data_IF_096104964373
#
_entry.id   IF_096104964373
#
_cell.length_a   1.000
_cell.length_b   1.000
_cell.length_c   1.000
_cell.angle_alpha   90.00
_cell.angle_beta   90.00
_cell.angle_gamma   90.00
#
_symmetry.space_group_name_H-M   'P 1'
#
loop_
_entity.id
_entity.type
_entity.pdbx_description
1 polymer ?
#
# COMPACT_ATOMS: atom_id res chain seq x y z
N UNK A 1 -8.42 -50.01 37.35
CA UNK A 1 -7.18 -49.44 36.69
C UNK A 1 -7.50 -48.84 35.01
N UNK A 2 -8.99 -49.73 34.81
CA UNK A 2 -9.85 -49.67 33.15
C UNK A 2 -10.75 -48.26 33.36
N UNK A 3 -11.61 -47.77 34.17
CA UNK A 3 -12.54 -46.57 33.78
C UNK A 3 -11.86 -45.38 34.06
N UNK A 4 -10.88 -44.51 34.22
CA UNK A 4 -10.92 -43.36 33.95
C UNK A 4 -10.26 -42.99 32.40
N UNK A 5 -9.57 -44.47 31.50
CA UNK A 5 -9.21 -44.10 30.41
C UNK A 5 -10.25 -43.92 29.61
N UNK A 6 -11.57 -44.49 30.06
CA UNK A 6 -12.60 -44.75 29.41
C UNK A 6 -13.23 -43.03 28.70
N UNK A 7 -13.42 -42.36 30.17
CA UNK A 7 -13.98 -41.24 30.28
C UNK A 7 -12.91 -39.78 29.70
N UNK A 8 -12.17 -40.10 29.03
CA UNK A 8 -10.65 -39.30 28.66
C UNK A 8 -10.97 -39.31 27.54
N UNK A 9 -11.16 -40.55 26.98
CA UNK A 9 -11.54 -40.88 24.95
C UNK A 9 -12.85 -40.50 25.00
N UNK A 10 -14.39 -40.42 25.64
CA UNK A 10 -15.23 -40.31 25.54
C UNK A 10 -15.52 -38.47 25.56
N UNK A 11 -15.22 -37.54 26.26
CA UNK A 11 -14.64 -36.24 26.49
C UNK A 11 -13.99 -35.89 25.15
N UNK A 12 -13.13 -36.20 24.83
CA UNK A 12 -12.10 -36.14 23.31
C UNK A 12 -12.62 -35.72 22.54
N UNK A 13 -13.62 -36.89 22.73
CA UNK A 13 -14.49 -37.14 21.03
C UNK A 13 -15.76 -36.46 20.84
N UNK A 14 -16.08 -36.20 21.98
CA UNK A 14 -17.14 -35.15 22.17
C UNK A 14 -16.82 -33.66 21.84
N UNK A 15 -15.65 -33.29 22.24
CA UNK A 15 -14.82 -31.90 22.00
C UNK A 15 -14.92 -31.67 20.55
N UNK A 16 -13.87 -32.91 19.68
CA UNK A 16 -13.47 -33.05 18.77
C UNK A 16 -14.72 -32.70 17.41
N UNK A 17 -16.48 -33.55 17.75
CA UNK A 17 -17.19 -33.02 17.04
C UNK A 17 -18.15 -31.95 17.40
N UNK A 18 -18.00 -31.18 18.44
CA UNK A 18 -18.45 -30.15 18.79
C UNK A 18 -17.78 -28.85 17.93
N UNK A 19 -16.58 -29.22 17.89
CA UNK A 19 -15.76 -28.19 17.04
C UNK A 19 -15.73 -28.41 15.54
N UNK A 20 -15.99 -29.71 14.94
CA UNK A 20 -16.09 -29.61 13.66
C UNK A 20 -17.97 -28.94 13.08
N UNK A 21 -18.91 -29.08 14.50
CA UNK A 21 -20.03 -28.67 14.23
C UNK A 21 -20.11 -27.45 13.86
N UNK A 22 -19.14 -27.12 14.77
CA UNK A 22 -18.97 -25.23 14.95
C UNK A 22 -18.59 -24.27 13.18
N UNK A 23 -17.39 -25.35 13.12
CA UNK A 23 -16.27 -25.02 12.08
C UNK A 23 -17.48 -24.53 10.84
N UNK A 24 -18.48 -26.13 10.58
CA UNK A 24 -19.19 -25.99 9.33
C UNK A 24 -20.47 -25.39 9.44
N UNK A 25 -21.05 -25.07 10.36
CA UNK A 25 -21.62 -23.81 10.93
C UNK A 25 -21.09 -22.29 10.11
N UNK A 26 -20.13 -21.99 10.83
CA UNK A 26 -19.54 -20.50 10.64
C UNK A 26 -19.26 -20.60 9.08
N UNK A 27 -18.48 -22.01 8.37
CA UNK A 27 -18.25 -21.78 7.19
C UNK A 27 -19.38 -21.58 6.22
N UNK A 28 -20.76 -22.22 6.97
CA UNK A 28 -21.80 -22.47 5.63
C UNK A 28 -22.45 -20.51 6.19
N UNK A 29 -22.35 -19.91 7.18
CA UNK A 29 -22.98 -18.70 7.27
C UNK A 29 -22.00 -17.48 6.50
N UNK A 30 -20.79 -17.94 6.79
CA UNK A 30 -19.94 -16.75 6.05
C UNK A 30 -19.94 -17.18 4.37
N UNK A 31 -20.14 -18.20 4.18
CA UNK A 31 -20.84 -18.35 2.77
C UNK A 31 -21.78 -17.96 2.15
N UNK A 32 -23.06 -17.82 2.87
CA UNK A 32 -24.32 -17.06 3.10
C UNK A 32 -24.08 -15.80 2.57
N UNK A 33 -23.45 -15.45 3.05
CA UNK A 33 -23.17 -13.23 3.92
C UNK A 33 -22.22 -13.03 2.73
N UNK A 34 -21.52 -13.24 2.10
CA UNK A 34 -20.25 -13.07 1.04
C UNK A 34 -21.43 -13.37 -0.45
N UNK A 35 -22.43 -13.76 -0.44
CA UNK A 35 -23.17 -13.59 -2.09
C UNK A 35 -24.25 -12.53 -2.23
N UNK A 36 -24.69 -11.78 -1.09
CA UNK A 36 -25.54 -10.78 -0.75
C UNK A 36 -25.42 -9.56 -0.41
N UNK A 37 -24.05 -8.95 -0.26
CA UNK A 37 -23.80 -7.98 -0.12
C UNK A 37 -23.26 -7.17 -0.63
N UNK A 38 -24.44 -7.11 -1.65
CA UNK A 38 -24.03 -5.67 -3.13
C UNK A 38 -24.23 -4.33 -2.47
N UNK A 39 -22.75 -3.94 -2.29
CA UNK A 39 -22.41 -2.68 -2.06
C UNK A 39 -23.24 -1.70 -3.33
N UNK A 40 -23.76 -0.75 -3.29
CA UNK A 40 -24.15 -0.21 -4.86
C UNK A 40 -23.09 0.41 -5.19
N UNK A 41 -22.31 0.38 -6.03
CA UNK A 41 -21.09 1.09 -6.54
C UNK A 41 -21.25 2.46 -6.41
N UNK A 42 -21.00 3.02 -5.35
CA UNK A 42 -21.03 4.66 -5.48
C UNK A 42 -19.69 5.01 -6.65
N UNK A 43 -20.09 4.43 -8.54
CA UNK A 43 -19.29 5.30 -9.39
C UNK A 43 -19.64 6.39 -9.33
N UNK A 44 -19.22 7.49 -9.47
CA UNK A 44 -19.88 9.05 -10.05
C UNK A 44 -19.50 8.81 -11.44
N UNK A 45 -20.96 8.53 -11.81
CA UNK A 45 -20.99 8.80 -13.41
C UNK A 45 -21.04 10.34 -13.87
N UNK A 46 -19.27 10.37 -14.03
CA UNK A 46 -19.64 12.10 -14.19
C UNK A 46 -18.51 11.76 -15.03
N UNK A 47 -18.57 12.01 -16.52
CA UNK A 47 -18.55 12.10 -17.94
C UNK A 47 -18.40 13.49 -17.93
N UNK A 48 -17.21 14.06 -17.34
CA UNK A 48 -17.28 15.64 -17.61
C UNK A 48 -15.95 16.56 -17.63
N UNK A 49 -15.14 16.60 -18.20
CA UNK A 49 -14.25 17.36 -18.28
C UNK A 49 -13.14 17.48 -17.68
N UNK A 50 -11.72 17.17 -17.59
CA UNK A 50 -10.74 17.32 -16.41
C UNK A 50 -10.85 19.12 -15.83
N UNK A 51 -11.83 19.10 -14.75
CA UNK A 51 -11.49 20.59 -14.16
C UNK A 51 -10.16 20.35 -13.64
N UNK A 52 -9.13 21.73 -14.47
CA UNK A 52 -8.05 22.03 -13.61
C UNK A 52 -8.26 22.56 -12.02
N UNK A 53 -8.03 21.57 -10.80
CA UNK A 53 -8.02 21.65 -9.53
C UNK A 53 -8.49 20.44 -8.54
N UNK A 54 -8.35 19.22 -8.91
CA UNK A 54 -8.84 17.73 -7.94
C UNK A 54 -6.79 17.62 -7.55
N UNK A 55 -6.90 17.02 -6.59
CA UNK A 55 -6.17 16.33 -5.94
C UNK A 55 -5.73 14.85 -6.43
N UNK A 56 -5.15 14.43 -7.20
CA UNK A 56 -5.16 13.19 -7.86
C UNK A 56 -3.67 12.18 -7.05
N UNK A 57 -3.92 11.63 -6.01
CA UNK A 57 -3.16 10.52 -5.16
C UNK A 57 -3.08 9.47 -6.61
N UNK A 58 -1.04 9.01 -6.21
CA UNK A 58 -0.79 8.10 -7.27
C UNK A 58 -1.87 6.65 -8.09
N UNK A 59 -2.60 6.27 -6.67
CA UNK A 59 -3.32 5.02 -7.46
C UNK A 59 -4.56 5.66 -7.82
N UNK A 60 -4.87 6.94 -8.16
CA UNK A 60 -6.05 7.72 -9.04
C UNK A 60 -5.65 7.47 -10.81
N UNK A 61 -5.74 6.72 -11.21
CA UNK A 61 -5.20 6.54 -12.76
C UNK A 61 -6.19 6.34 -13.23
N UNK A 62 -7.52 6.32 -12.65
CA UNK A 62 -8.68 6.90 -14.37
C UNK A 62 -8.27 7.36 -15.75
N UNK A 63 -8.56 7.08 -16.38
CA UNK A 63 -9.98 6.02 -17.04
C UNK A 63 -9.31 4.74 -16.93
N UNK A 64 -7.52 4.50 -16.90
CA UNK A 64 -7.23 3.47 -16.57
C UNK A 64 -7.99 1.88 -15.78
N UNK A 65 -8.05 1.03 -15.39
CA UNK A 65 -8.09 -0.05 -14.76
C UNK A 65 -6.89 -1.17 -14.25
N UNK A 66 -6.78 -0.95 -12.96
CA UNK A 66 -5.74 -1.62 -12.44
C UNK A 66 -6.03 -2.88 -12.12
N UNK A 67 -5.80 -3.95 -12.61
CA UNK A 67 -6.37 -5.45 -12.78
C UNK A 67 -5.35 -6.18 -11.76
N UNK A 68 -5.24 -6.30 -10.44
CA UNK A 68 -4.63 -6.68 -9.09
C UNK A 68 -4.54 -8.44 -9.01
N UNK A 69 -5.19 -9.04 -10.17
CA UNK A 69 -5.27 -10.38 -9.85
C UNK A 69 -3.86 -11.73 -10.35
N UNK A 70 -4.04 -12.34 -9.59
CA UNK A 70 -2.70 -13.17 -9.64
C UNK A 70 -3.31 -14.34 -10.94
N UNK A 71 -2.86 -14.15 -11.77
CA UNK A 71 -3.49 -14.81 -12.98
C UNK A 71 -1.92 -14.86 -14.10
N UNK A 72 -0.92 -15.35 -13.50
CA UNK A 72 0.16 -15.35 -14.62
C UNK A 72 -0.17 -16.17 -15.87
N UNK A 73 0.08 -15.23 -16.96
CA UNK A 73 0.45 -15.94 -18.13
C UNK A 73 1.70 -15.22 -18.98
N UNK A 74 2.33 -16.11 -19.61
CA UNK A 74 3.45 -15.74 -20.38
C UNK A 74 3.49 -14.58 -21.01
N UNK A 75 4.45 -13.55 -20.93
CA UNK A 75 4.70 -12.34 -21.83
C UNK A 75 5.02 -12.83 -23.32
N UNK A 76 4.03 -11.74 -23.86
CA UNK A 76 4.48 -11.71 -25.28
C UNK A 76 5.33 -10.41 -25.57
N UNK A 77 5.19 -9.94 -26.70
CA UNK A 77 6.23 -8.90 -27.26
C UNK A 77 6.04 -7.91 -27.09
N UNK A 78 4.93 -7.15 -26.39
CA UNK A 78 3.88 -6.16 -26.03
C UNK A 78 4.01 -6.06 -25.15
N UNK A 79 4.42 -6.90 -24.21
CA UNK A 79 4.47 -7.27 -22.81
C UNK A 79 5.51 -6.08 -21.63
N UNK A 80 5.26 -5.41 -20.58
CA UNK A 80 5.90 -4.43 -20.18
C UNK A 80 7.03 -4.53 -19.02
N UNK A 81 8.32 -4.49 -19.32
CA UNK A 81 9.52 -4.98 -18.57
C UNK A 81 9.66 -4.05 -17.73
N UNK A 82 9.71 -4.55 -15.86
CA UNK A 82 9.81 -3.49 -15.07
C UNK A 82 10.94 -4.52 -14.04
N UNK A 83 12.32 -3.13 -13.84
CA UNK A 83 13.42 -3.71 -13.25
C UNK A 83 13.75 -2.85 -11.91
N UNK A 84 14.37 -3.40 -11.07
CA UNK A 84 14.86 -2.48 -9.85
C UNK A 84 15.90 -2.75 -9.53
N UNK A 85 16.79 -1.93 -8.77
CA UNK A 85 17.98 -2.00 -8.43
C UNK A 85 18.59 -1.07 -7.49
N UNK A 86 19.30 -1.22 -6.04
CA UNK A 86 19.30 -0.65 -5.24
C UNK A 86 18.49 0.81 -4.71
N UNK A 87 17.03 0.23 -4.70
CA UNK A 87 16.14 0.63 -4.61
C UNK A 87 15.56 1.91 -5.33
N UNK A 88 15.68 1.84 -6.41
CA UNK A 88 15.85 2.48 -7.64
C UNK A 88 14.87 1.73 -8.97
N UNK A 89 13.98 2.29 -9.87
CA UNK A 89 12.91 2.18 -10.57
C UNK A 89 13.85 1.69 -11.92
N UNK A 90 13.71 1.23 -13.19
CA UNK A 90 14.17 1.35 -13.87
C UNK A 90 13.28 2.10 -15.14
N UNK A 91 13.64 3.22 -15.94
CA UNK A 91 12.71 3.68 -17.60
C UNK A 91 13.76 4.56 -17.60
N UNK A 92 13.19 4.85 -19.29
CA UNK A 92 13.62 6.38 -19.51
C UNK A 92 12.60 7.59 -19.52
N UNK A 93 13.34 8.76 -19.40
CA UNK A 93 12.48 9.97 -19.03
C UNK A 93 13.00 10.55 -20.50
N UNK A 94 11.91 10.98 -21.20
CA UNK A 94 12.06 11.81 -22.58
C UNK A 94 12.75 13.09 -22.47
N UNK A 95 13.92 14.03 -23.11
CA UNK A 95 14.44 14.98 -23.09
C UNK A 95 13.43 16.21 -22.58
N UNK A 96 13.88 16.51 -21.63
CA UNK A 96 13.15 17.87 -20.76
C UNK A 96 11.68 18.05 -20.88
N UNK A 97 10.95 16.69 -20.21
CA UNK A 97 9.66 16.33 -19.98
C UNK A 97 9.65 15.37 -19.01
N UNK A 98 8.81 15.61 -18.04
CA UNK A 98 8.66 14.47 -16.86
C UNK A 98 7.61 13.24 -17.45
N UNK A 99 7.54 12.97 -19.20
CA UNK A 99 7.23 11.68 -19.54
C UNK A 99 8.28 10.47 -19.21
N UNK A 100 7.53 9.49 -19.13
CA UNK A 100 8.31 8.39 -18.43
C UNK A 100 7.71 7.04 -19.61
N UNK A 101 8.68 6.52 -20.26
CA UNK A 101 8.46 5.19 -21.04
C UNK A 101 9.17 3.81 -20.60
N UNK A 102 8.06 2.52 -20.37
CA UNK A 102 8.66 1.57 -20.03
C UNK A 102 9.13 0.60 -21.12
N UNK A 103 10.69 -0.22 -20.75
CA UNK A 103 11.25 -1.31 -21.54
C UNK A 103 9.58 -2.58 -22.20
N UNK A 104 9.70 -2.72 -22.96
CA UNK A 104 8.82 -3.95 -23.73
C UNK A 104 9.35 -5.27 -24.56
N UNK A 105 9.38 -6.30 -23.96
CA UNK A 105 9.52 -7.28 -24.66
C UNK A 105 10.72 -7.50 -25.80
N UNK A 106 9.44 -6.78 -26.74
CA UNK A 106 10.29 -6.86 -28.04
C UNK A 106 11.60 -5.90 -28.18
N UNK A 107 11.92 -5.39 -27.12
CA UNK A 107 13.22 -4.62 -27.37
C UNK A 107 14.23 -5.70 -27.00
N UNK A 108 14.11 -6.43 -26.23
CA UNK A 108 14.88 -7.46 -26.12
C UNK A 108 15.12 -8.91 -26.91
N UNK A 109 13.82 -9.18 -27.36
CA UNK A 109 13.62 -10.43 -28.02
C UNK A 109 15.09 -11.01 -28.91
N UNK A 110 15.87 -10.49 -29.39
CA UNK A 110 16.97 -10.93 -30.20
C UNK A 110 18.50 -10.91 -29.49
N UNK A 111 18.21 -9.96 -28.25
CA UNK A 111 19.13 -9.71 -26.82
C UNK A 111 19.29 -10.50 -26.31
N UNK A 112 18.57 -10.95 -25.41
CA UNK A 112 18.31 -12.22 -24.10
C UNK A 112 17.73 -13.15 -24.53
N UNK A 113 18.60 -14.41 -24.71
CA UNK A 113 18.05 -15.77 -25.08
C UNK A 113 16.98 -16.14 -23.91
N UNK A 114 17.08 -15.82 -22.88
CA UNK A 114 15.96 -16.58 -21.37
C UNK A 114 14.67 -15.57 -21.26
N UNK A 115 14.86 -14.46 -21.88
CA UNK A 115 13.79 -13.35 -21.18
C UNK A 115 12.42 -13.94 -21.39
N UNK A 116 11.86 -14.82 -22.42
CA UNK A 116 11.08 -15.31 -21.94
C UNK A 116 10.53 -16.66 -21.00
N UNK A 117 12.16 -17.21 -20.38
CA UNK A 117 11.95 -18.11 -19.64
C UNK A 117 11.93 -17.81 -18.38
N UNK A 118 12.28 -16.28 -18.05
CA UNK A 118 13.33 -15.76 -16.63
C UNK A 118 12.44 -14.56 -16.39
N UNK A 119 11.09 -14.46 -15.56
CA UNK A 119 10.05 -13.53 -15.82
C UNK A 119 8.75 -14.08 -14.25
N UNK A 120 8.66 -12.90 -13.94
CA UNK A 120 7.54 -12.69 -12.91
C UNK A 120 6.89 -12.13 -13.39
N UNK A 121 5.42 -12.29 -12.96
CA UNK A 121 4.04 -11.71 -13.53
C UNK A 121 3.98 -11.03 -12.37
N UNK A 122 3.18 -9.67 -12.60
CA UNK A 122 2.28 -8.89 -11.33
C UNK A 122 1.28 -8.45 -11.24
N UNK A 123 1.04 -7.87 -12.67
CA UNK A 123 0.12 -7.19 -13.09
C UNK A 123 -0.40 -6.75 -14.41
N UNK A 124 -1.63 -6.76 -14.32
CA UNK A 124 -1.78 -5.93 -15.61
C UNK A 124 -2.82 -4.58 -15.34
N UNK A 125 -2.73 -3.11 -16.12
CA UNK A 125 -3.33 -2.72 -16.07
C UNK A 125 -4.18 -2.10 -17.48
N UNK A 126 -5.18 -1.94 -17.98
CA UNK A 126 -6.17 -2.44 -19.13
C UNK A 126 -5.89 -3.51 -19.80
N UNK A 127 -5.12 -3.73 -21.20
CA UNK A 127 -4.51 -4.54 -21.55
C UNK A 127 -3.34 -5.21 -21.10
N UNK A 128 -2.59 -3.95 -20.98
CA UNK A 128 -1.25 -4.02 -20.60
C UNK A 128 -0.51 -4.56 -19.57
N UNK A 129 -0.12 -5.83 -19.79
CA UNK A 129 1.02 -7.06 -18.66
C UNK A 129 2.21 -6.45 -18.11
N UNK A 130 2.14 -6.09 -16.91
CA UNK A 130 3.44 -5.85 -16.21
C UNK A 130 4.31 -6.91 -15.46
N UNK A 131 5.90 -6.79 -16.48
CA UNK A 131 6.40 -8.48 -15.75
C UNK A 131 7.87 -7.98 -14.97
N UNK A 132 8.24 -8.25 -13.89
CA UNK A 132 9.61 -7.91 -13.20
C UNK A 132 10.54 -8.99 -13.81
N UNK A 133 11.96 -8.54 -14.46
CA UNK A 133 12.64 -8.91 -14.70
C UNK A 133 13.82 -9.47 -13.76
N UNK A 134 14.23 -10.42 -13.27
CA UNK A 134 15.13 -10.68 -11.82
C UNK A 134 16.06 -9.82 -11.96
N UNK A 135 16.97 -10.12 -13.40
CA UNK A 135 18.33 -9.90 -13.56
C UNK A 135 18.51 -9.15 -14.91
N UNK A 136 17.77 -8.43 -15.47
CA UNK A 136 17.96 -7.75 -16.54
C UNK A 136 19.68 -7.32 -16.89
N UNK A 137 19.60 -7.62 -17.99
CA UNK A 137 21.22 -6.65 -18.49
C UNK A 137 20.85 -5.29 -19.13
N UNK A 138 20.66 -4.47 -18.14
CA UNK A 138 20.18 -3.04 -18.54
C UNK A 138 21.27 -2.31 -19.43
N UNK A 139 22.56 -2.84 -20.13
CA UNK A 139 23.14 -2.78 -21.00
C UNK A 139 22.50 -2.88 -22.68
N UNK A 140 21.84 -3.58 -22.72
CA UNK A 140 21.17 -4.13 -23.87
C UNK A 140 20.10 -3.16 -24.28
N UNK A 141 19.40 -2.39 -23.20
CA UNK A 141 18.56 -0.85 -23.42
C UNK A 141 19.06 0.23 -23.41
N UNK A 142 19.69 0.70 -23.98
CA UNK A 142 20.46 2.25 -24.00
C UNK A 142 19.22 2.83 -24.11
N UNK A 143 19.41 3.81 -23.30
CA UNK A 143 18.17 5.22 -23.27
C UNK A 143 17.24 5.04 -22.02
N UNK A 144 17.67 3.86 -21.17
CA UNK A 144 16.89 3.79 -20.25
C UNK A 144 17.76 3.67 -18.94
N UNK A 145 17.02 3.96 -17.39
CA UNK A 145 18.18 4.06 -16.46
C UNK A 145 17.47 4.19 -15.26
N UNK A 146 18.36 3.93 -14.30
CA UNK A 146 17.95 3.71 -12.53
C UNK A 146 17.74 5.59 -12.34
N UNK A 147 16.54 5.43 -11.84
CA UNK A 147 15.86 6.88 -11.11
C UNK A 147 15.16 6.64 -9.76
N UNK A 148 15.64 7.72 -8.86
CA UNK A 148 15.07 7.47 -7.15
C UNK A 148 13.59 7.36 -7.26
N UNK A 149 12.66 6.32 -6.72
CA UNK A 149 11.75 6.47 -6.33
C UNK A 149 10.76 7.55 -6.59
N UNK A 150 11.28 8.21 -5.20
CA UNK A 150 10.59 9.38 -4.81
C UNK A 150 10.34 10.64 -6.69
N UNK A 151 10.94 10.03 -7.11
CA UNK A 151 10.63 10.84 -8.31
C UNK A 151 9.43 10.73 -9.16
N UNK A 152 9.41 9.35 -9.07
CA UNK A 152 7.64 8.99 -9.87
C UNK A 152 6.79 9.36 -9.19
N UNK A 153 6.73 10.83 -8.53
CA UNK A 153 5.61 11.52 -7.82
C UNK A 153 5.66 12.33 -8.79
N UNK A 154 6.60 12.69 -9.76
CA UNK A 154 6.43 13.77 -10.65
C UNK A 154 6.07 14.03 -12.02
N UNK A 155 6.41 12.26 -12.45
CA UNK A 155 6.26 11.94 -13.65
C UNK A 155 4.64 11.41 -14.58
N UNK A 156 5.04 11.89 -15.47
CA UNK A 156 3.51 11.45 -16.97
C UNK A 156 3.83 9.82 -17.79
N UNK A 157 2.91 9.12 -18.03
CA UNK A 157 1.54 9.47 -17.60
C UNK A 157 1.37 8.94 -16.22
N UNK A 158 0.67 9.29 -15.80
CA UNK A 158 0.28 8.75 -14.09
C UNK A 158 0.18 7.36 -13.75
N UNK A 159 -0.49 6.82 -14.76
CA UNK A 159 -0.43 5.40 -14.08
C UNK A 159 0.86 4.25 -14.72
N UNK A 160 1.82 4.70 -15.36
CA UNK A 160 3.05 4.36 -15.65
C UNK A 160 3.57 4.35 -14.29
N UNK A 161 3.76 5.82 -13.42
CA UNK A 161 4.28 6.19 -12.13
C UNK A 161 3.57 5.21 -11.15
N UNK A 162 2.44 4.91 -11.36
CA UNK A 162 1.87 3.77 -10.29
C UNK A 162 2.33 2.17 -10.66
N UNK A 163 2.36 1.76 -11.77
CA UNK A 163 2.73 0.83 -12.26
C UNK A 163 4.06 0.46 -11.68
N UNK A 164 5.01 1.54 -11.78
CA UNK A 164 6.75 1.43 -11.48
C UNK A 164 6.41 1.01 -10.31
N UNK A 165 5.58 2.00 -9.50
CA UNK A 165 6.00 2.15 -7.47
C UNK A 165 5.38 0.90 -7.13
N UNK A 166 4.07 0.24 -7.85
CA UNK A 166 3.69 -0.92 -6.90
C UNK A 166 4.17 -2.03 -7.78
N UNK A 167 4.91 -2.10 -8.74
CA UNK A 167 5.90 -3.35 -8.90
C UNK A 167 7.24 -2.96 -7.99
N UNK A 168 7.54 -2.11 -7.53
CA UNK A 168 8.74 -1.80 -6.92
C UNK A 168 8.48 -2.49 -5.25
N UNK A 169 6.99 -2.23 -5.06
CA UNK A 169 7.18 -3.26 -3.71
C UNK A 169 7.02 -4.46 -3.94
N UNK A 170 6.55 -4.83 -4.91
CA UNK A 170 6.22 -6.63 -5.11
C UNK A 170 7.84 -7.02 -5.60
N UNK A 171 8.75 -6.26 -6.08
CA UNK A 171 9.88 -6.54 -6.24
C UNK A 171 11.08 -6.86 -5.05
N UNK A 172 10.68 -5.76 -3.97
CA UNK A 172 11.03 -5.29 -2.56
C UNK A 172 10.93 -6.67 -1.82
N UNK A 173 9.35 -7.22 -1.75
CA UNK A 173 8.72 -8.22 -1.47
C UNK A 173 9.57 -9.62 -1.76
N UNK A 174 9.60 -10.18 -3.31
CA UNK A 174 10.37 -11.08 -3.73
C UNK A 174 11.68 -10.93 -3.34
N UNK A 175 12.26 -10.18 -3.53
CA UNK A 175 13.59 -9.92 -3.15
C UNK A 175 14.27 -10.25 -1.77
N UNK A 176 13.47 -9.86 -1.06
CA UNK A 176 13.45 -10.05 0.29
C UNK A 176 12.82 -11.84 1.25
N UNK A 177 11.96 -12.65 -0.10
CA UNK A 177 11.91 -13.94 0.47
C UNK A 177 12.65 -14.77 -0.51
N UNK A 178 13.45 -14.69 -0.98
CA UNK A 178 14.20 -15.59 -1.50
C UNK A 178 14.33 -16.69 -0.53
N UNK A 179 14.95 -17.05 1.06
CA UNK A 179 14.96 -17.98 1.74
C UNK A 179 14.05 -17.61 2.90
N UNK A 180 13.68 -19.07 3.26
CA UNK A 180 13.06 -19.39 4.00
C UNK A 180 13.21 -18.76 5.80
N UNK A 181 12.80 -18.01 6.41
CA UNK A 181 13.27 -17.73 7.58
C UNK A 181 12.53 -18.27 8.53
N UNK A 182 12.03 -19.64 8.38
CA UNK A 182 11.99 -20.94 9.05
C UNK A 182 13.40 -21.63 9.23
N UNK A 183 13.80 -21.74 7.88
CA UNK A 183 14.84 -23.40 7.86
C UNK A 183 15.55 -22.95 7.17
N UNK A 184 15.94 -21.61 6.23
CA UNK A 184 16.79 -21.13 5.48
C UNK A 184 17.47 -21.54 3.84
N UNK A 185 15.96 -22.45 3.55
CA UNK A 185 16.15 -23.51 2.22
C UNK A 185 15.56 -22.14 1.48
N UNK A 186 16.20 -22.45 0.03
CA UNK A 186 15.16 -21.71 -0.93
C UNK A 186 13.99 -21.92 -1.38
N UNK A 187 13.04 -20.55 -1.25
CA UNK A 187 11.58 -20.69 -1.45
C UNK A 187 11.41 -20.06 -3.49
N UNK A 188 10.57 -20.55 -3.43
CA UNK A 188 10.21 -20.76 -4.68
C UNK A 188 8.80 -20.10 -5.00
N UNK A 189 8.57 -19.55 -6.61
CA UNK A 189 7.36 -19.00 -6.54
C UNK A 189 6.00 -19.97 -6.52
N UNK A 190 4.63 -19.80 -5.52
CA UNK A 190 3.35 -20.90 -6.15
C UNK A 190 3.09 -20.18 -7.45
N UNK A 191 2.42 -21.20 -8.26
CA UNK A 191 1.58 -21.27 -9.45
C UNK A 191 0.13 -20.32 -9.56
N UNK A 192 -0.22 -20.41 -8.22
CA UNK A 192 -2.02 -20.21 -8.33
C UNK A 192 -2.32 -18.84 -7.56
N UNK A 193 -1.39 -18.80 -6.73
CA UNK A 193 -1.62 -17.48 -5.69
C UNK A 193 0.13 -16.90 -5.65
N UNK A 194 -0.17 -15.11 -5.55
CA UNK A 194 0.77 -14.75 -5.28
C UNK A 194 1.63 -14.52 -3.95
N UNK A 195 2.12 -15.86 -4.25
CA UNK A 195 3.16 -16.78 -2.89
C UNK A 195 3.97 -17.36 -2.83
N UNK A 196 5.41 -16.73 -1.90
CA UNK A 196 6.38 -17.79 -2.16
C UNK A 196 6.29 -18.72 -0.80
N UNK A 197 6.85 -20.24 -1.27
CA UNK A 197 6.56 -21.53 -0.94
C UNK A 197 8.07 -22.09 -0.60
N UNK A 198 8.08 -22.33 0.67
CA UNK A 198 8.90 -23.33 1.21
C UNK A 198 8.81 -25.09 1.11
N UNK A 199 9.69 -25.42 -0.44
CA UNK A 199 9.42 -26.99 -0.70
C UNK A 199 9.81 -27.77 0.77
N UNK A 200 11.01 -27.39 1.61
CA UNK A 200 11.47 -27.86 2.86
C UNK A 200 10.52 -28.13 3.57
N UNK A 201 9.79 -26.94 4.69
CA UNK A 201 9.27 -27.17 5.88
C UNK A 201 7.61 -26.52 5.56
N UNK A 202 7.33 -25.98 3.86
CA UNK A 202 6.03 -26.15 3.85
C UNK A 202 5.41 -24.63 4.38
N UNK A 203 6.47 -23.50 4.73
CA UNK A 203 5.99 -22.38 4.88
C UNK A 203 5.46 -21.55 3.72
N UNK A 204 4.43 -20.82 4.13
CA UNK A 204 3.65 -19.98 2.95
C UNK A 204 4.34 -18.60 3.63
N UNK A 205 4.14 -17.73 2.44
CA UNK A 205 4.76 -16.29 2.54
C UNK A 205 3.93 -15.45 1.69
N UNK A 206 2.92 -14.17 2.22
CA UNK A 206 2.53 -13.65 1.37
C UNK A 206 2.95 -12.18 1.25
N UNK A 207 2.87 -11.53 0.22
CA UNK A 207 2.84 -9.83 0.22
C UNK A 207 2.57 -9.37 1.56
N UNK A 208 3.20 -8.83 2.11
CA UNK A 208 3.09 -7.79 2.96
C UNK A 208 2.61 -6.27 3.00
N UNK A 209 1.26 -5.44 3.34
CA UNK A 209 1.04 -4.78 3.61
C UNK A 209 1.24 -4.06 5.26
N UNK A 210 1.85 -2.74 5.43
CA UNK A 210 1.95 -2.10 6.53
C UNK A 210 0.69 -1.29 7.22
N UNK A 211 -0.48 -1.32 7.77
CA UNK A 211 -1.25 -0.51 8.14
C UNK A 211 -0.65 0.23 8.91
N UNK A 212 -0.88 1.79 8.91
CA UNK A 212 -0.94 2.78 9.32
C UNK A 212 -1.63 4.07 8.97
N UNK A 213 -2.13 5.05 10.23
CA UNK A 213 -3.05 5.99 10.49
C UNK A 213 -2.29 7.17 9.66
N UNK A 214 -2.87 8.19 9.16
CA UNK A 214 -2.64 9.65 9.36
C UNK A 214 -3.88 10.49 9.75
N UNK A 215 -3.21 11.44 10.65
CA UNK A 215 -4.74 11.67 11.61
C UNK A 215 -4.69 13.74 11.51
N UNK A 216 -6.05 13.31 10.94
CA UNK A 216 -5.87 15.64 10.87
C UNK A 216 -6.86 15.88 12.53
N UNK A 217 -5.99 16.22 13.67
CA UNK A 217 -6.79 16.46 14.67
C UNK A 217 -7.19 17.95 14.61
N UNK A 218 -8.44 18.25 14.62
CA UNK A 218 -8.72 19.46 14.85
C UNK A 218 -9.27 20.02 15.66
N UNK A 219 -9.49 21.44 16.14
CA UNK A 219 -9.93 22.31 16.96
C UNK A 219 -10.40 23.46 16.24
N UNK A 220 -12.11 23.62 16.01
CA UNK A 220 -12.66 24.30 15.21
C UNK A 220 -12.16 24.44 13.70
N UNK A 221 -11.89 25.83 13.73
CA UNK A 221 -10.95 26.23 12.19
C UNK A 221 -9.61 26.34 12.47
N UNK A 222 -8.84 25.32 13.08
CA UNK A 222 -7.46 25.09 13.15
C UNK A 222 -7.33 23.09 12.60
N UNK A 223 -6.20 23.19 12.48
CA UNK A 223 -5.37 21.64 12.60
C UNK A 223 -3.92 21.62 13.04
N UNK A 224 -3.55 20.81 13.86
CA UNK A 224 -2.29 20.66 13.57
C UNK A 224 -1.04 19.99 12.36
N UNK A 225 -0.52 20.47 12.22
CA UNK A 225 0.54 20.27 11.38
C UNK A 225 2.24 19.96 11.87
N UNK A 226 2.68 19.02 11.42
CA UNK A 226 4.07 18.61 12.60
C UNK A 226 5.24 18.46 11.19
N UNK A 227 6.46 18.64 11.76
CA UNK A 227 7.63 18.25 10.57
C UNK A 227 8.60 16.89 11.49
N UNK A 228 8.87 15.85 10.71
CA UNK A 228 9.60 15.03 11.16
C UNK A 228 10.86 15.19 11.72
N UNK A 229 11.33 14.81 12.83
CA UNK A 229 12.79 14.89 13.31
C UNK A 229 13.79 14.23 12.15
N UNK A 230 15.22 14.33 11.83
CA UNK A 230 16.51 14.12 11.14
C UNK A 230 15.80 13.31 10.12
N UNK A 231 14.25 13.00 9.55
CA UNK A 231 13.78 12.97 7.91
C UNK A 231 14.57 13.73 6.60
N UNK A 232 14.48 13.54 5.63
CA UNK A 232 15.45 14.28 4.45
C UNK A 232 14.07 15.08 4.27
N UNK A 233 12.79 14.84 4.14
CA UNK A 233 10.99 15.57 4.19
C UNK A 233 11.12 16.16 4.88
N UNK A 234 11.18 17.85 4.44
CA UNK A 234 11.11 19.05 5.04
C UNK A 234 9.84 19.91 5.35
N UNK A 235 8.11 19.45 4.69
CA UNK A 235 7.14 19.81 4.64
C UNK A 235 6.96 19.55 5.34
N UNK A 236 5.48 20.59 5.94
CA UNK A 236 4.68 20.13 6.58
C UNK A 236 3.53 18.85 6.37
N UNK A 237 3.28 18.06 7.33
CA UNK A 237 2.54 16.78 7.65
C UNK A 237 1.92 16.77 8.40
N UNK A 238 0.59 15.92 8.47
CA UNK A 238 -0.03 15.20 9.67
C UNK A 238 0.63 14.35 10.26
N UNK A 239 -0.09 14.44 11.58
CA UNK A 239 0.47 13.44 12.61
C UNK A 239 0.68 11.40 12.12
N UNK A 240 1.06 10.81 11.95
CA UNK A 240 0.91 9.46 11.32
C UNK A 240 2.11 8.48 11.99
N UNK A 241 1.17 7.25 12.19
CA UNK A 241 1.80 6.11 12.89
C UNK A 241 1.72 4.55 12.44
N UNK A 242 2.42 3.53 12.39
CA UNK A 242 2.06 2.20 12.50
C UNK A 242 0.93 1.77 13.20
N UNK A 243 0.23 0.80 12.60
CA UNK A 243 -0.25 0.24 13.71
C UNK A 243 0.56 -1.23 14.67
N UNK A 244 0.12 -1.38 15.79
CA UNK A 244 0.66 -2.27 16.71
C UNK A 244 0.21 -3.69 16.61
N UNK A 245 0.59 -4.76 16.71
CA UNK A 245 -0.06 -6.32 16.81
C UNK A 245 -1.08 -6.14 17.79
N UNK A 246 -2.11 -6.65 17.53
CA UNK A 246 -3.50 -6.33 18.67
C UNK A 246 -4.34 -5.43 18.86
N UNK A 247 -4.16 -3.70 18.02
CA UNK A 247 -4.61 -2.76 17.80
C UNK A 247 -5.86 -3.20 16.82
N UNK A 248 -6.71 -2.38 16.76
CA UNK A 248 -7.70 -1.65 16.09
C UNK A 248 -7.10 -0.33 15.35
N UNK A 249 -7.92 -0.37 14.40
CA UNK A 249 -6.89 1.32 13.27
C UNK A 249 -7.27 2.25 14.34
N UNK A 250 -8.41 2.75 15.09
CA UNK A 250 -9.16 3.62 16.11
C UNK A 250 -8.43 3.68 16.83
N UNK A 251 -7.74 2.72 17.58
CA UNK A 251 -6.91 2.59 18.86
C UNK A 251 -5.18 3.15 18.44
N UNK A 252 -5.33 2.69 17.54
CA UNK A 252 -3.56 3.31 16.50
C UNK A 252 -3.82 5.10 16.41
N UNK A 253 -5.23 5.57 15.95
CA UNK A 253 -5.56 6.87 16.32
C UNK A 253 -5.00 7.33 17.22
N UNK A 254 -6.07 7.06 18.57
CA UNK A 254 -5.70 7.09 20.07
C UNK A 254 -3.97 7.66 20.42
N UNK A 255 -3.36 5.93 20.11
CA UNK A 255 -2.01 5.92 20.81
C UNK A 255 -0.97 6.89 19.96
N UNK A 256 -0.91 6.70 18.51
CA UNK A 256 0.09 8.21 17.90
C UNK A 256 -0.37 9.41 18.02
N UNK A 257 -1.99 10.08 18.18
CA UNK A 257 -2.04 11.11 18.82
C UNK A 257 -1.37 11.34 20.45
N UNK A 258 -1.48 10.63 20.99
CA UNK A 258 -1.39 10.43 22.43
C UNK A 258 0.19 10.51 22.46
N UNK A 259 1.28 9.62 22.14
CA UNK A 259 2.89 9.45 22.37
C UNK A 259 3.74 10.30 21.29
N UNK A 260 2.82 11.64 20.03
CA UNK A 260 3.82 12.34 19.22
C UNK A 260 3.30 13.85 19.63
N UNK A 261 2.16 14.02 20.45
CA UNK A 261 1.22 15.50 20.50
C UNK A 261 0.63 15.72 22.12
N UNK A 262 0.43 14.49 22.45
CA UNK A 262 -0.08 14.30 24.25
C UNK A 262 -1.49 14.62 24.15
N UNK A 263 -2.20 14.79 23.26
CA UNK A 263 -3.48 15.04 23.04
C UNK A 263 -4.75 13.84 23.40
N UNK A 264 -5.41 14.00 23.29
CA UNK A 264 -6.71 13.09 23.43
C UNK A 264 -7.90 13.92 22.47
N UNK A 265 -7.97 12.65 21.24
CA UNK A 265 -9.02 12.82 20.67
C UNK A 265 -10.18 12.14 20.62
N UNK A 266 -11.49 12.62 20.23
CA UNK A 266 -12.76 12.10 19.91
C UNK A 266 -12.84 12.09 18.49
N UNK A 267 -14.74 11.19 17.95
CA UNK A 267 -15.52 11.65 17.24
C UNK A 267 -14.41 11.69 15.50
N UNK A 268 -13.85 10.44 15.59
CA UNK A 268 -13.47 10.16 14.82
C UNK A 268 -13.91 9.95 13.17
N UNK A 269 -13.26 10.04 12.03
CA UNK A 269 -14.28 10.07 11.63
C UNK A 269 -13.05 9.85 9.97
N UNK A 270 -13.51 8.28 9.15
CA UNK A 270 -12.91 7.64 8.18
C UNK A 270 -12.60 8.59 7.19
N UNK A 271 -12.03 9.03 6.58
CA UNK A 271 -11.43 9.79 5.45
C UNK A 271 -11.58 9.20 4.29
N UNK A 272 -10.16 8.61 3.92
CA UNK A 272 -9.80 8.05 2.99
C UNK A 272 -8.90 6.56 3.21
N UNK A 273 -8.91 5.64 2.20
CA UNK A 273 -7.54 4.79 2.07
C UNK A 273 -6.35 5.19 1.38
N UNK A 274 -4.92 5.12 1.20
CA UNK A 274 -3.82 4.89 -0.05
C UNK A 274 -3.21 3.61 0.14
N UNK A 275 -3.37 3.34 -0.51
CA UNK A 275 -1.70 2.10 -1.09
C UNK A 275 -0.65 3.04 -1.04
N UNK A 276 0.34 2.97 -0.04
CA UNK A 276 1.83 3.81 0.09
C UNK A 276 2.97 2.68 -0.50
N UNK A 277 3.22 2.67 -1.74
CA UNK A 277 4.24 1.30 -2.10
C UNK A 277 5.72 2.08 -1.87
N UNK A 278 5.89 3.03 -1.99
CA UNK A 278 6.71 3.78 -1.97
C UNK A 278 7.80 3.04 -0.45
N UNK A 279 6.88 2.85 0.52
CA UNK A 279 6.96 2.27 2.01
C UNK A 279 6.24 1.02 2.09
N UNK A 280 5.59 0.45 1.32
CA UNK A 280 4.56 -0.70 1.28
C UNK A 280 3.58 -0.43 2.59
N UNK A 281 3.00 0.79 3.08
CA UNK A 281 2.02 0.61 3.98
C UNK A 281 0.91 1.01 3.19
N UNK A 282 -0.39 0.63 3.75
CA UNK A 282 -1.55 0.76 3.75
C UNK A 282 -2.13 1.81 4.79
N UNK A 283 -2.05 3.13 4.17
CA UNK A 283 -2.71 4.29 4.90
C UNK A 283 -4.05 4.21 4.83
N UNK A 284 -4.07 4.66 6.19
CA UNK A 284 -5.93 5.02 6.69
C UNK A 284 -6.00 6.48 7.49
N UNK A 285 -6.42 7.56 6.64
CA UNK A 285 -6.81 8.98 6.55
C UNK A 285 -7.82 8.79 7.66
N UNK A 286 -7.71 9.90 8.99
CA UNK A 286 -9.27 9.98 9.68
C UNK A 286 -8.96 11.30 10.59
N UNK A 287 -10.33 12.27 10.50
CA UNK A 287 -10.05 13.45 10.97
C UNK A 287 -10.83 13.12 12.27
N UNK A 288 -10.27 13.70 13.53
CA UNK A 288 -10.94 14.19 14.75
C UNK A 288 -10.67 15.18 15.39
N UNK A 289 -11.64 15.30 16.25
CA UNK A 289 -11.81 16.53 17.00
C UNK A 289 -10.79 16.06 18.32
N UNK A 290 -10.58 17.37 18.81
CA UNK A 290 -10.16 17.43 20.03
C UNK A 290 -10.35 16.97 21.24
N UNK A 291 -10.12 16.55 22.05
CA UNK A 291 -11.63 16.43 23.76
C UNK A 291 -10.51 16.46 24.51
N UNK A 292 -10.66 18.06 24.95
CA UNK A 292 -10.19 18.56 26.34
C UNK A 292 -9.41 19.70 26.23
N UNK A 293 -8.13 19.17 26.70
CA UNK A 293 -7.16 20.75 26.78
C UNK A 293 -6.42 20.70 25.18
N UNK A 294 -6.18 21.73 24.27
CA UNK A 294 -4.99 21.72 23.19
C UNK A 294 -4.17 22.20 23.18
N UNK A 295 -3.37 22.03 24.91
CA UNK A 295 -1.99 22.34 25.08
C UNK A 295 -0.56 21.30 24.35
N UNK A 296 0.06 21.14 23.59
CA UNK A 296 0.67 20.23 22.84
C UNK A 296 2.05 19.64 23.79
N UNK A 297 2.35 18.50 24.04
CA UNK A 297 3.39 17.97 24.23
C UNK A 297 4.13 16.96 23.17
N UNK A 298 4.58 18.03 22.85
CA UNK A 298 5.26 17.37 21.43
C UNK A 298 6.53 16.20 21.64
N UNK A 299 6.57 14.82 21.00
CA UNK A 299 7.63 14.14 21.64
C UNK A 299 8.43 14.96 20.28
N UNK A 300 9.75 15.13 20.44
CA UNK A 300 10.99 15.93 19.92
C UNK A 300 11.73 14.68 19.30
N UNK A 301 11.74 13.38 20.32
CA UNK A 301 12.74 12.36 19.02
C UNK A 301 11.89 12.00 17.71
N UNK A 302 10.66 11.99 17.39
CA UNK A 302 9.77 11.94 16.22
C UNK A 302 9.37 12.96 15.53
N UNK A 303 9.26 13.96 16.39
CA UNK A 303 8.73 15.49 15.70
C UNK A 303 9.73 16.46 16.35
N UNK A 304 10.54 17.65 14.88
CA UNK A 304 10.67 18.36 15.41
C UNK A 304 9.87 20.00 15.65
N UNK A 305 9.02 19.83 15.07
CA UNK A 305 8.01 20.49 15.09
C UNK A 305 6.30 19.73 15.28
N UNK A 306 5.51 20.63 16.12
CA UNK A 306 4.09 20.55 15.92
C UNK A 306 3.16 21.39 16.64
N UNK A 307 2.40 21.70 15.47
CA UNK A 307 1.61 23.21 15.87
C UNK A 307 0.10 22.89 15.54
N UNK A 308 -0.18 24.30 15.71
CA UNK A 308 -2.04 24.39 15.38
C UNK A 308 -1.46 25.42 14.37
N UNK A 309 -2.53 25.15 13.24
CA UNK A 309 -1.96 25.90 11.86
C UNK A 309 -3.97 26.41 12.05
N UNK A 310 -4.08 27.96 11.75
CA UNK A 310 -5.51 28.58 10.84
C UNK A 310 -6.20 27.61 9.94
N UNK A 311 -7.41 27.70 9.60
CA UNK A 311 -7.60 26.75 7.99
C UNK A 311 -6.83 27.83 7.14
N UNK A 312 -6.85 29.37 7.01
CA UNK A 312 -6.47 29.65 5.72
C UNK A 312 -5.37 29.78 5.89
N UNK A 313 -4.19 29.51 6.69
CA UNK A 313 -2.98 29.38 6.78
C UNK A 313 -2.16 28.18 6.23
N UNK A 314 -3.05 26.81 6.06
CA UNK A 314 -2.21 25.54 5.52
C UNK A 314 -1.72 26.17 4.01
N UNK A 315 -0.65 25.24 4.42
CA UNK A 315 0.15 25.79 2.93
C UNK A 315 0.44 23.74 2.37
N UNK A 316 -0.12 23.36 0.95
CA UNK A 316 -0.13 22.37 0.36
C UNK A 316 1.60 21.87 0.70
N UNK A 317 1.72 20.58 -0.23
CA UNK A 317 2.95 19.97 -0.24
C UNK A 317 2.99 20.13 -1.89
N UNK A 318 4.13 20.25 -2.19
CA UNK A 318 4.95 20.09 -3.46
C UNK A 318 3.74 19.19 -4.77
N UNK A 319 3.29 18.51 -4.56
CA UNK A 319 2.75 16.94 -5.32
C UNK A 319 1.45 16.78 -4.27
N UNK A 320 0.37 16.18 -5.39
CA UNK A 320 -1.08 16.18 -4.80
C UNK A 320 -0.96 14.51 -4.93
N UNK A 321 0.75 13.45 -4.77
CA UNK A 321 0.02 12.52 -4.73
C UNK A 321 0.06 11.56 -3.05
N UNK A 322 0.12 12.39 -2.49
CA UNK A 322 -0.27 12.12 -1.22
C UNK A 322 -1.48 11.93 -0.47
N UNK A 323 -2.07 11.31 0.49
CA UNK A 323 -3.30 11.15 1.01
C UNK A 323 -2.82 12.27 2.01
N UNK A 324 -1.71 12.25 2.72
CA UNK A 324 -1.56 13.76 4.03
C UNK A 324 -1.61 15.09 3.11
N UNK A 325 -1.08 15.21 1.72
CA UNK A 325 -1.38 16.61 1.41
C UNK A 325 -3.14 16.91 0.91
N UNK A 326 -3.70 15.92 0.62
CA UNK A 326 -4.72 15.66 0.20
C UNK A 326 -6.14 16.06 1.53
N UNK A 327 -5.79 15.46 2.43
CA UNK A 327 -6.35 15.47 3.81
C UNK A 327 -6.37 16.99 4.51
N UNK A 328 -4.84 17.43 4.26
CA UNK A 328 -4.34 19.04 4.59
C UNK A 328 -5.09 20.15 3.65
N UNK A 329 -5.61 19.81 2.55
CA UNK A 329 -6.03 20.63 1.58
C UNK A 329 -7.11 20.63 1.62
N UNK A 330 -8.15 19.26 1.99
CA UNK A 330 -9.67 19.21 2.34
C UNK A 330 -10.12 20.03 3.57
N UNK A 331 -9.36 19.91 4.73
CA UNK A 331 -9.30 20.66 5.81
C UNK A 331 -9.16 22.55 5.54
N UNK A 332 -8.30 22.43 5.00
CA UNK A 332 -7.89 23.89 4.12
C UNK A 332 -9.47 25.10 3.37
N UNK A 333 -9.71 23.93 2.52
CA UNK A 333 -11.34 23.85 1.87
C UNK A 333 -12.56 23.69 2.35
N UNK A 334 -12.57 23.12 3.16
CA UNK A 334 -13.61 23.11 3.86
C UNK A 334 -14.55 21.51 3.53
N UNK A 335 -13.59 20.93 3.32
CA UNK A 335 -14.30 19.63 2.43
C UNK A 335 -13.99 18.01 3.36
N UNK A 336 -13.14 18.48 4.46
CA UNK A 336 -13.13 17.82 5.64
C UNK A 336 -14.13 16.87 6.21
N UNK A 337 -14.79 15.82 6.67
CA UNK A 337 -15.77 14.90 6.72
C UNK A 337 -16.13 16.04 8.23
N UNK A 338 -17.46 15.90 8.45
CA UNK A 338 -17.92 16.55 9.92
C UNK A 338 -18.49 15.66 10.60
#
# INVERSE_FOLDING_TARGET
MLSITYITFVKFLSFYVTVHAVHSSIAFFLHMSYTELYFPSCVPTDTGQATKGGFFMIQDIAPHTYHNEYKPVAPDENSIILAYENGKSFFRKEDSSDVITLPRFRELEDKAADLYENYIYLFSIDEERFYLIPNLDTALLPGYGFYENRELRYVQPQYLSFAVITGYQLWFWYRNRRFCGCCGQPMIHDKKERMMYCPSCGRQEYPVLMPAVIVGITNGDKIICSKYEGRSFKQYALIAGFAEIGETIEETVHREVMEEVGLKVKNLRYYKSQPWSFSGTLLFGFFCDIDGDDTLTVDHEELSIAQWFERDKIIGQDTDSSLTNEMMMAFATGKEPK
#
